data_IF_722550817025
#
_entry.id   IF_722550817025
#
_cell.length_a   1.000
_cell.length_b   1.000
_cell.length_c   1.000
_cell.angle_alpha   90.00
_cell.angle_beta   90.00
_cell.angle_gamma   90.00
#
_symmetry.space_group_name_H-M   'P 1'
#
loop_
_entity.id
_entity.type
_entity.pdbx_description
1 polymer ?
#
# COMPACT_ATOMS: atom_id res chain seq x y z
N UNK A 1 24.05 -41.31 -24.11
CA UNK A 1 23.29 -41.04 -22.82
C UNK A 1 24.07 -39.86 -21.60
N UNK A 2 24.55 -38.77 -22.14
CA UNK A 2 24.88 -37.73 -21.49
C UNK A 2 24.02 -36.52 -21.69
N UNK A 3 23.13 -36.30 -22.59
CA UNK A 3 22.75 -35.33 -22.73
C UNK A 3 21.52 -35.18 -22.40
N UNK A 4 20.95 -36.27 -21.30
CA UNK A 4 19.39 -35.96 -20.79
C UNK A 4 20.04 -35.50 -19.25
N UNK A 5 21.34 -35.57 -18.46
CA UNK A 5 21.70 -35.07 -17.48
C UNK A 5 21.98 -33.40 -16.91
N UNK A 6 22.20 -32.75 -18.36
CA UNK A 6 22.70 -31.68 -18.04
C UNK A 6 21.20 -30.61 -18.34
N UNK A 7 20.40 -31.16 -19.46
CA UNK A 7 19.02 -30.32 -19.71
C UNK A 7 18.31 -30.49 -17.85
N UNK A 8 18.28 -31.70 -16.91
CA UNK A 8 17.55 -31.70 -15.94
C UNK A 8 18.18 -30.96 -14.90
N UNK A 9 19.63 -30.43 -14.70
CA UNK A 9 20.28 -29.74 -14.12
C UNK A 9 20.51 -27.86 -14.15
N UNK A 10 19.83 -27.54 -15.20
CA UNK A 10 19.59 -26.36 -16.06
C UNK A 10 18.38 -26.16 -15.47
N UNK A 11 17.17 -26.86 -15.18
CA UNK A 11 15.79 -26.60 -14.84
C UNK A 11 16.02 -26.86 -13.32
N UNK A 12 17.00 -27.22 -12.79
CA UNK A 12 16.96 -27.03 -11.16
C UNK A 12 17.69 -25.70 -10.25
N UNK A 13 18.56 -25.05 -11.51
CA UNK A 13 19.20 -24.13 -10.85
C UNK A 13 18.09 -22.49 -11.27
N UNK A 14 17.21 -22.89 -11.61
CA UNK A 14 16.15 -21.97 -12.51
C UNK A 14 15.21 -21.06 -11.39
N UNK A 15 14.94 -22.62 -10.38
CA UNK A 15 13.95 -22.53 -9.20
C UNK A 15 14.34 -21.87 -8.05
N UNK A 16 15.44 -21.74 -7.81
CA UNK A 16 16.83 -21.42 -6.75
C UNK A 16 16.33 -19.84 -6.61
N UNK A 17 16.31 -18.99 -7.59
CA UNK A 17 16.87 -17.56 -7.90
C UNK A 17 15.46 -16.53 -7.10
N UNK A 18 14.30 -17.05 -7.18
CA UNK A 18 12.74 -16.38 -7.06
C UNK A 18 12.21 -16.14 -5.55
N UNK A 19 13.08 -16.88 -4.29
CA UNK A 19 12.92 -16.63 -2.85
C UNK A 19 13.79 -15.72 -2.14
N UNK A 20 14.46 -14.72 -2.77
CA UNK A 20 15.09 -13.99 -2.31
C UNK A 20 14.58 -12.58 -2.61
N UNK A 21 13.88 -12.64 -2.58
CA UNK A 21 12.88 -10.66 -3.10
C UNK A 21 12.27 -10.27 -1.42
N UNK A 22 13.71 -10.07 -0.39
CA UNK A 22 12.99 -9.27 0.85
C UNK A 22 12.37 -8.09 0.40
N UNK A 23 11.35 -7.73 0.75
CA UNK A 23 10.63 -6.67 1.27
C UNK A 23 11.35 -5.79 1.94
N UNK A 24 12.06 -4.85 1.05
CA UNK A 24 12.65 -4.00 1.76
C UNK A 24 11.48 -2.74 2.15
N UNK A 25 10.84 -2.86 2.92
CA UNK A 25 10.27 -1.72 3.81
C UNK A 25 11.13 -0.43 3.60
N UNK A 26 10.71 0.90 2.52
CA UNK A 26 10.95 1.79 2.72
C UNK A 26 10.01 2.55 3.15
N UNK A 27 11.11 3.39 4.90
CA UNK A 27 10.71 4.40 5.33
C UNK A 27 11.09 5.53 4.78
N UNK A 28 10.34 6.36 4.27
CA UNK A 28 10.58 7.56 3.68
C UNK A 28 10.62 8.58 5.18
N UNK A 29 11.96 9.13 5.42
CA UNK A 29 12.71 10.02 5.77
C UNK A 29 12.39 11.28 6.38
N UNK A 30 10.91 12.47 6.41
CA UNK A 30 10.67 13.26 6.20
C UNK A 30 11.11 14.11 7.24
N UNK A 31 12.16 14.74 7.16
CA UNK A 31 12.62 15.34 8.44
C UNK A 31 11.66 16.52 8.91
N UNK A 32 12.11 16.01 10.56
CA UNK A 32 11.78 17.36 11.74
C UNK A 32 11.46 16.82 12.95
N UNK A 33 12.43 16.32 13.37
CA UNK A 33 12.90 16.72 14.86
C UNK A 33 13.43 14.93 15.41
N UNK A 34 14.40 15.31 15.77
CA UNK A 34 15.16 14.30 16.13
C UNK A 34 14.77 14.04 17.92
N UNK A 35 14.21 12.88 18.08
CA UNK A 35 13.90 11.90 19.25
C UNK A 35 14.88 11.29 18.88
N UNK A 36 16.18 11.03 19.56
CA UNK A 36 17.04 10.07 19.83
C UNK A 36 16.20 9.01 21.12
N UNK A 37 15.31 7.74 20.95
CA UNK A 37 14.86 6.11 21.60
C UNK A 37 14.86 5.54 20.69
N UNK A 38 15.59 4.65 21.17
CA UNK A 38 14.93 3.01 20.42
C UNK A 38 13.80 2.59 20.82
N UNK A 39 12.86 3.35 20.92
CA UNK A 39 11.21 2.71 20.92
C UNK A 39 10.45 2.10 19.20
N UNK A 40 10.40 0.75 19.35
CA UNK A 40 9.52 0.60 18.30
C UNK A 40 8.77 1.67 17.93
N UNK A 41 8.28 2.10 16.77
CA UNK A 41 7.20 3.05 16.29
C UNK A 41 5.99 2.40 16.96
N UNK A 42 4.86 3.14 17.53
CA UNK A 42 3.50 2.66 18.39
C UNK A 42 2.92 2.49 17.69
N UNK A 43 2.41 2.84 16.21
CA UNK A 43 2.45 2.53 14.90
C UNK A 43 2.36 2.65 13.98
N UNK A 44 2.61 1.48 12.62
CA UNK A 44 2.84 1.65 11.56
C UNK A 44 2.40 1.76 10.57
N UNK A 45 2.47 2.31 9.24
CA UNK A 45 1.87 2.10 8.30
C UNK A 45 2.57 1.92 6.53
N UNK A 46 2.05 1.28 5.74
CA UNK A 46 3.02 0.95 4.28
C UNK A 46 1.52 0.95 3.19
N UNK A 47 2.20 1.01 1.71
CA UNK A 47 1.40 0.09 1.17
C UNK A 47 2.33 -0.87 0.55
N UNK A 48 1.82 -1.72 0.10
CA UNK A 48 2.81 -3.46 -1.31
C UNK A 48 3.08 -2.28 -2.21
N UNK A 49 2.97 -1.49 -2.92
CA UNK A 49 3.63 -0.30 -4.13
C UNK A 49 4.04 0.66 -3.54
N UNK A 50 5.09 1.52 -4.04
CA UNK A 50 5.45 2.72 -4.63
C UNK A 50 4.51 3.66 -5.40
N UNK A 51 3.51 2.93 -6.08
CA UNK A 51 2.94 3.31 -7.16
C UNK A 51 1.94 2.89 -7.70
N UNK A 52 0.93 3.37 -8.41
CA UNK A 52 -0.39 2.76 -8.98
C UNK A 52 -0.76 3.44 -10.05
N UNK A 53 -1.85 2.64 -10.77
CA UNK A 53 -2.57 3.73 -11.66
C UNK A 53 -3.87 2.80 -11.55
N UNK A 54 -4.89 3.72 -12.55
CA UNK A 54 -6.34 3.87 -12.79
C UNK A 54 -6.62 2.17 -12.29
N UNK A 55 -7.76 1.38 -11.42
CA UNK A 55 -8.09 0.21 -11.42
C UNK A 55 -7.45 -0.59 -10.29
N UNK A 56 -6.09 0.04 -10.45
CA UNK A 56 -5.40 -0.82 -9.33
C UNK A 56 -6.11 -1.04 -7.89
N UNK A 57 -5.88 -2.21 -7.58
CA UNK A 57 -5.74 -2.22 -5.86
C UNK A 57 -4.55 -1.88 -4.97
N UNK A 58 -5.20 -0.96 -4.26
CA UNK A 58 -4.03 -0.48 -3.05
C UNK A 58 -4.50 -1.90 -1.83
N UNK A 59 -2.85 -2.44 -1.49
CA UNK A 59 -3.04 -2.97 -0.02
C UNK A 59 -2.38 -1.95 0.96
N UNK A 60 -3.08 -1.38 1.71
CA UNK A 60 -2.64 -1.20 3.23
C UNK A 60 -2.63 -1.74 3.68
N UNK A 61 -1.68 -1.86 4.88
CA UNK A 61 -0.99 -2.46 5.91
C UNK A 61 0.01 -1.65 6.90
N UNK A 62 0.44 -2.18 8.08
CA UNK A 62 0.65 -1.89 9.53
C UNK A 62 0.53 -2.50 10.48
N UNK A 63 0.72 -1.68 11.73
CA UNK A 63 0.42 -2.97 13.13
C UNK A 63 0.43 -1.50 14.21
N UNK A 64 0.07 -2.24 15.06
CA UNK A 64 -0.01 -1.35 16.78
C UNK A 64 1.05 -2.03 17.69
N UNK A 65 1.36 -1.54 18.16
CA UNK A 65 2.54 -2.37 19.01
C UNK A 65 2.31 -2.93 20.42
N UNK A 66 1.24 -1.92 20.83
CA UNK A 66 1.27 -2.09 22.02
C UNK A 66 -1.10 -2.31 22.53
N UNK A 67 -1.50 -3.17 20.99
CA UNK A 67 -2.28 -3.55 20.96
C UNK A 67 -3.06 -4.57 22.01
N UNK A 68 -3.98 -4.50 22.78
CA UNK A 68 -4.83 -5.20 23.67
C UNK A 68 -5.89 -5.09 23.78
N UNK A 69 -6.42 -6.52 23.08
CA UNK A 69 -7.83 -6.51 22.79
C UNK A 69 -8.69 -6.54 23.81
N UNK A 70 -8.37 -7.19 24.84
CA UNK A 70 -8.80 -6.81 26.64
C UNK A 70 -8.58 -5.39 27.55
N UNK A 71 -7.71 -4.95 26.72
CA UNK A 71 -7.59 -3.58 27.29
C UNK A 71 -9.06 -2.07 26.78
N UNK A 72 -9.86 -1.76 27.16
CA UNK A 72 -10.92 -1.19 26.54
C UNK A 72 -10.03 0.48 26.63
N UNK A 73 -8.59 0.42 26.73
CA UNK A 73 -8.40 2.14 26.44
C UNK A 73 -6.62 1.62 25.12
N UNK A 74 -7.26 0.59 24.75
CA UNK A 74 -5.77 0.23 23.54
C UNK A 74 -6.99 -0.91 22.11
N UNK A 75 -8.19 -0.64 22.81
CA UNK A 75 -8.82 -1.52 21.77
C UNK A 75 -9.46 -0.91 21.21
N UNK A 76 -8.87 -0.31 19.98
CA UNK A 76 -9.76 0.66 19.31
C UNK A 76 -9.40 0.28 17.69
N UNK A 77 -10.06 0.70 16.98
CA UNK A 77 -9.82 0.52 15.63
C UNK A 77 -9.34 1.39 14.58
N UNK A 78 -8.70 1.66 13.83
CA UNK A 78 -7.75 2.28 12.73
C UNK A 78 -8.47 2.99 12.26
N UNK A 79 -8.23 4.19 12.31
CA UNK A 79 -9.13 5.29 11.06
C UNK A 79 -7.96 5.49 10.37
N UNK A 80 -8.38 5.49 9.12
CA UNK A 80 -7.58 5.72 7.78
C UNK A 80 -8.57 6.62 7.51
N UNK A 81 -7.63 7.55 6.59
CA UNK A 81 -8.21 8.36 5.30
C UNK A 81 -6.89 8.95 4.40
N UNK A 82 -7.50 8.81 3.09
CA UNK A 82 -7.03 9.10 2.11
C UNK A 82 -6.71 10.52 1.18
N UNK A 83 -6.22 11.07 1.20
CA UNK A 83 -6.00 12.19 0.75
C UNK A 83 -5.14 12.14 -0.90
N UNK A 84 -5.73 13.04 -2.06
CA UNK A 84 -5.70 13.38 -3.14
C UNK A 84 -4.54 14.62 -3.17
N UNK A 85 -3.78 14.87 -4.00
CA UNK A 85 -2.60 15.80 -4.31
C UNK A 85 -3.24 17.14 -4.10
N UNK A 86 -4.10 17.29 -4.37
CA UNK A 86 -5.26 18.56 -4.45
C UNK A 86 -5.52 18.98 -2.95
N UNK A 87 -5.57 18.16 -2.13
CA UNK A 87 -6.21 18.04 -0.61
C UNK A 87 -7.23 17.74 -0.29
N UNK A 88 -7.83 16.88 -1.31
CA UNK A 88 -9.43 16.55 -0.85
C UNK A 88 -9.42 14.77 -0.87
N UNK A 89 -9.96 14.57 -0.02
CA UNK A 89 -10.25 13.21 0.96
C UNK A 89 -10.97 12.34 -0.39
N UNK A 90 -10.62 11.37 -0.42
CA UNK A 90 -11.28 10.13 -1.45
C UNK A 90 -11.34 9.56 -0.53
N UNK A 91 -11.13 8.96 0.70
CA UNK A 91 -11.77 7.62 1.52
C UNK A 91 -11.53 8.01 2.67
N UNK A 92 -12.65 8.11 3.93
CA UNK A 92 -12.02 8.02 4.98
C UNK A 92 -12.96 5.91 5.69
N UNK A 93 -11.78 5.43 6.42
CA UNK A 93 -12.53 4.34 6.37
C UNK A 93 -12.36 3.60 8.13
N UNK A 94 -12.79 3.23 9.30
CA UNK A 94 -12.55 2.00 9.88
C UNK A 94 -12.06 0.53 9.89
N UNK A 95 -10.67 0.33 10.20
CA UNK A 95 -10.45 -1.20 10.07
C UNK A 95 -9.96 -1.73 11.49
N UNK A 96 -10.45 -2.98 11.29
CA UNK A 96 -10.61 -3.44 12.87
C UNK A 96 -9.02 -4.39 12.94
N UNK A 97 -8.28 -4.13 14.45
CA UNK A 97 -7.04 -4.62 14.08
C UNK A 97 -6.99 -6.32 14.19
N UNK A 98 -6.38 -7.11 14.07
CA UNK A 98 -5.99 -8.64 14.40
C UNK A 98 -5.58 -8.29 15.82
N UNK A 99 -5.67 -9.49 16.46
CA UNK A 99 -5.20 -9.84 18.25
C UNK A 99 -3.20 -9.71 18.36
N UNK A 100 -2.76 -9.61 17.15
CA UNK A 100 -1.88 -9.62 17.46
C UNK A 100 -1.48 -8.09 16.80
N UNK A 101 -2.05 -7.38 16.72
CA UNK A 101 -2.14 -5.91 16.63
C UNK A 101 -1.59 -5.34 14.97
N UNK A 102 -1.87 -6.17 14.14
CA UNK A 102 -1.68 -5.80 13.14
C UNK A 102 -3.03 -5.45 12.19
N UNK A 103 -2.87 -4.44 11.02
CA UNK A 103 -3.97 -4.38 10.28
C UNK A 103 -4.11 -4.50 8.98
N UNK A 104 -4.87 -4.85 8.11
CA UNK A 104 -4.81 -4.12 6.53
C UNK A 104 -5.92 -3.90 5.92
N UNK A 105 -6.01 -3.35 4.68
CA UNK A 105 -7.02 -2.95 3.77
C UNK A 105 -6.84 -2.94 2.09
N UNK A 106 -7.66 -2.81 1.70
CA UNK A 106 -7.61 -3.21 0.47
C UNK A 106 -8.55 -1.28 -0.60
N UNK A 107 -8.08 -0.86 -0.87
CA UNK A 107 -8.47 0.65 -1.59
C UNK A 107 -8.36 0.22 -3.26
N UNK A 108 -9.92 0.67 -3.92
CA UNK A 108 -9.35 0.29 -5.41
C UNK A 108 -8.93 1.87 -5.88
N UNK A 109 -8.36 1.99 -6.79
CA UNK A 109 -7.75 3.06 -7.13
C UNK A 109 -8.69 3.87 -8.04
N UNK A 110 -9.82 3.75 -8.07
CA UNK A 110 -11.40 3.61 -9.22
C UNK A 110 -11.99 4.57 -8.93
N UNK A 111 -12.76 5.59 -9.79
CA UNK A 111 -14.18 6.30 -9.11
C UNK A 111 -13.57 7.99 -9.45
N UNK A 112 -14.81 9.01 -9.32
CA UNK A 112 -15.01 9.67 -9.97
C UNK A 112 -13.84 10.45 -9.26
N UNK A 113 -13.17 10.32 -7.97
CA UNK A 113 -12.80 11.57 -6.73
C UNK A 113 -11.02 10.99 -7.41
N UNK A 114 -10.85 9.75 -8.44
CA UNK A 114 -9.03 9.42 -9.02
C UNK A 114 -8.92 10.39 -9.84
N UNK A 115 -8.80 11.80 -10.09
CA UNK A 115 -8.86 12.50 -10.97
C UNK A 115 -7.07 13.14 -11.13
N UNK A 116 -6.08 12.89 -10.44
CA UNK A 116 -5.22 13.53 -10.27
C UNK A 116 -3.63 12.57 -10.54
N UNK A 117 -3.06 13.14 -11.72
CA UNK A 117 -1.58 12.39 -11.05
C UNK A 117 -1.04 13.40 -10.20
N UNK A 118 -0.17 11.95 -9.20
CA UNK A 118 1.03 12.84 -8.36
C UNK A 118 0.55 12.02 -6.80
N UNK A 119 1.14 12.41 -6.07
CA UNK A 119 1.38 11.59 -4.68
C UNK A 119 -0.02 11.91 -3.67
N UNK A 120 -0.15 10.56 -3.43
CA UNK A 120 -1.42 10.49 -2.73
C UNK A 120 -1.01 10.39 -1.49
N UNK A 121 -1.37 11.11 -0.34
CA UNK A 121 -0.84 10.57 1.02
C UNK A 121 -2.16 9.66 2.02
N UNK A 122 -1.48 8.98 2.70
CA UNK A 122 -2.14 7.37 3.40
C UNK A 122 -2.54 7.77 4.84
N UNK A 123 -2.88 8.48 5.39
CA UNK A 123 -2.91 8.68 7.27
C UNK A 123 -3.87 7.25 7.96
N UNK A 124 -3.10 7.13 8.90
CA UNK A 124 -3.68 6.28 10.37
C UNK A 124 -4.05 6.92 11.52
N UNK A 125 -4.77 7.12 12.32
CA UNK A 125 -4.99 7.00 13.90
C UNK A 125 -5.47 5.81 14.65
N UNK A 126 -4.60 5.85 15.44
CA UNK A 126 -5.41 4.75 16.71
C UNK A 126 -5.69 5.64 18.08
N UNK A 127 -6.81 5.54 18.22
CA UNK A 127 -6.76 6.47 19.63
C UNK A 127 -6.91 8.45 19.34
N UNK A 128 -6.90 8.73 20.09
CA UNK A 128 -6.21 10.59 19.92
C UNK A 128 -5.16 10.56 19.63
N UNK A 129 -3.99 9.96 20.31
CA UNK A 129 -2.62 10.10 20.41
C UNK A 129 -1.32 9.46 19.30
N UNK A 130 -1.75 8.30 18.81
CA UNK A 130 -1.24 7.75 17.45
C UNK A 130 -1.51 8.47 16.01
N UNK A 131 -0.46 8.44 15.77
CA UNK A 131 -0.59 8.45 13.82
C UNK A 131 0.66 8.23 13.12
N UNK A 132 0.34 7.73 12.00
CA UNK A 132 1.58 7.38 11.33
C UNK A 132 0.88 7.99 9.47
N UNK A 133 1.51 8.49 8.66
CA UNK A 133 1.77 8.33 7.35
C UNK A 133 2.46 7.88 6.27
N UNK A 134 2.09 7.33 4.95
CA UNK A 134 2.83 7.33 4.04
C UNK A 134 1.97 8.01 2.74
N UNK A 135 3.54 7.65 1.58
CA UNK A 135 2.76 8.49 0.27
C UNK A 135 2.99 7.18 -1.03
N UNK A 136 2.20 7.40 -1.74
CA UNK A 136 2.39 6.52 -3.15
C UNK A 136 1.53 7.54 -3.82
N UNK A 137 2.73 7.44 -5.45
CA UNK A 137 2.29 8.31 -6.97
C UNK A 137 1.50 7.09 -7.40
N UNK A 138 0.00 8.16 -7.35
CA UNK A 138 -0.85 7.83 -8.64
C UNK A 138 -1.05 8.36 -10.03
N UNK A 139 -1.27 7.59 -10.84
CA UNK A 139 -1.18 7.82 -12.46
C UNK A 139 -2.04 7.34 -12.79
N UNK A 140 -2.75 8.14 -13.75
CA UNK A 140 -4.03 7.96 -14.27
C UNK A 140 -3.98 7.23 -15.58
N UNK A 141 -4.57 6.16 -15.61
CA UNK A 141 -5.05 5.57 -17.44
C UNK A 141 -4.82 6.35 -18.40
N UNK A 142 -4.10 6.45 -19.49
CA UNK A 142 -4.63 7.47 -20.70
C UNK A 142 -6.15 6.60 -21.14
N UNK A 143 -7.31 7.77 -21.46
CA UNK A 143 -7.93 8.06 -21.88
C UNK A 143 -8.33 6.85 -23.14
N UNK A 144 -8.83 5.62 -23.58
CA UNK A 144 -8.87 4.96 -24.69
C UNK A 144 -9.51 5.90 -25.54
N UNK A 145 -9.37 6.45 -26.11
CA UNK A 145 -10.61 7.02 -27.36
C UNK A 145 -10.65 6.17 -28.80
N UNK A 146 -12.04 5.27 -28.26
CA UNK A 146 -12.32 4.78 -29.26
C UNK A 146 -12.67 5.65 -30.75
N UNK A 147 -12.09 5.36 -31.50
CA UNK A 147 -12.33 6.06 -33.19
C UNK A 147 -13.19 5.10 -33.49
N UNK A 148 -14.60 5.28 -33.05
CA UNK A 148 -15.86 5.35 -33.74
C UNK A 148 -15.45 4.91 -35.21
N UNK A 149 -15.21 4.07 -35.71
CA UNK A 149 -15.31 3.45 -37.36
C UNK A 149 -16.82 4.36 -37.57
N UNK A 150 -16.99 5.09 -38.33
CA UNK A 150 -17.34 5.53 -39.36
C UNK A 150 -17.64 5.16 -40.66
N UNK A 151 -18.46 3.51 -40.66
CA UNK A 151 -18.23 2.72 -41.89
C UNK A 151 -19.20 4.03 -42.75
N UNK A 152 -18.52 4.17 -43.90
CA UNK A 152 -18.80 4.57 -44.59
C UNK A 152 -19.50 4.01 -45.75
N UNK A 153 -20.83 3.73 -46.06
CA UNK A 153 -21.89 3.21 -46.46
C UNK A 153 -21.68 3.87 -47.82
N UNK A 154 -21.48 2.93 -48.82
CA UNK A 154 -21.11 3.57 -50.00
C UNK A 154 -22.20 2.60 -50.95
#
# INVERSE_FOLDING_TARGET
>A
MVYYKMKTILLLTLSAIILSQSYGFAYADHGGNHYTGGGTEAITIGTDSSSYTTGDMINVLGSVSDYDESDPFKNFDITLKLIAPNGNIITISQISLNSDGSYSTFIPAQGPLWKYDGDYTVSVNHGSDRNASTTFTFILAPEVIEEEVIGEEI
#
